data_IF_563272842258
#
_entry.id   IF_563272842258
#
_cell.length_a   1.000
_cell.length_b   1.000
_cell.length_c   1.000
_cell.angle_alpha   90.00
_cell.angle_beta   90.00
_cell.angle_gamma   90.00
#
_symmetry.space_group_name_H-M   'P 1'
#
loop_
_entity.id
_entity.type
_entity.pdbx_description
1 polymer ?
#
# COMPACT_ATOMS: atom_id res chain seq x y z
N UNK A 1 0.56 6.75 -22.40
CA UNK A 1 -0.89 7.60 -22.18
C UNK A 1 -1.06 7.46 -20.62
N UNK A 2 -1.80 8.39 -20.32
CA UNK A 2 -2.27 8.32 -18.67
C UNK A 2 -3.47 7.50 -19.08
N UNK A 3 -4.08 6.57 -17.74
CA UNK A 3 -4.88 5.47 -18.24
C UNK A 3 -6.30 6.41 -17.44
N UNK A 4 -7.38 6.22 -18.15
CA UNK A 4 -8.33 6.84 -17.90
C UNK A 4 -9.67 5.95 -16.78
N UNK A 5 -9.74 6.70 -15.99
CA UNK A 5 -10.79 5.55 -15.02
C UNK A 5 -12.44 6.11 -15.19
N UNK A 6 -13.30 5.44 -15.06
CA UNK A 6 -14.70 5.63 -14.93
C UNK A 6 -15.63 5.10 -13.56
N UNK A 7 -16.13 6.06 -13.10
CA UNK A 7 -16.89 5.47 -11.77
C UNK A 7 -18.12 5.07 -12.33
N UNK A 8 -18.19 3.37 -12.32
CA UNK A 8 -19.60 2.87 -12.36
C UNK A 8 -21.11 2.34 -11.19
N UNK A 9 -21.87 2.15 -11.57
CA UNK A 9 -22.52 1.30 -10.61
C UNK A 9 -22.21 0.25 -10.60
N UNK A 10 -22.01 -0.72 -9.84
CA UNK A 10 -21.85 -2.58 -9.89
C UNK A 10 -23.40 -3.19 -10.66
N UNK A 11 -24.21 -2.17 -10.59
CA UNK A 11 -25.52 -3.35 -11.15
C UNK A 11 -26.11 -2.97 -12.45
N UNK A 12 -24.84 -2.18 -13.36
CA UNK A 12 -25.28 -2.14 -14.56
C UNK A 12 -23.46 -3.01 -15.49
N UNK A 13 -22.88 -3.12 -14.77
CA UNK A 13 -21.75 -4.01 -14.71
C UNK A 13 -22.38 -5.27 -15.42
N UNK A 14 -21.79 -5.71 -17.24
CA UNK A 14 -21.47 -7.06 -17.58
C UNK A 14 -21.22 -8.14 -16.30
N UNK A 15 -22.39 -9.27 -15.95
CA UNK A 15 -22.03 -9.91 -15.49
C UNK A 15 -20.67 -10.75 -15.42
N UNK A 16 -20.18 -10.70 -16.50
CA UNK A 16 -18.53 -11.36 -16.82
C UNK A 16 -17.67 -10.62 -15.93
N UNK A 17 -17.85 -9.21 -15.49
CA UNK A 17 -16.98 -8.00 -15.03
C UNK A 17 -17.61 -8.40 -13.70
N UNK A 18 -18.51 -8.48 -12.84
CA UNK A 18 -18.96 -8.92 -11.62
C UNK A 18 -18.29 -10.23 -11.37
N UNK A 19 -18.77 -11.19 -12.15
CA UNK A 19 -17.75 -12.87 -11.68
C UNK A 19 -16.41 -12.45 -11.77
N UNK A 20 -15.67 -11.58 -12.61
CA UNK A 20 -14.05 -11.37 -12.46
C UNK A 20 -13.72 -10.90 -11.41
N UNK A 21 -14.45 -10.19 -10.73
CA UNK A 21 -14.41 -9.47 -9.52
C UNK A 21 -14.63 -10.73 -7.96
N UNK A 22 -15.53 -11.24 -8.61
CA UNK A 22 -15.74 -12.56 -7.48
C UNK A 22 -14.29 -13.48 -7.39
N UNK A 23 -14.32 -13.71 -9.23
CA UNK A 23 -12.86 -14.89 -9.24
C UNK A 23 -11.82 -14.10 -7.89
N UNK A 24 -11.72 -12.69 -8.57
CA UNK A 24 -10.04 -12.25 -7.85
C UNK A 24 -10.64 -12.01 -5.57
N UNK A 25 -11.77 -12.37 -5.35
CA UNK A 25 -12.04 -12.25 -3.67
C UNK A 25 -11.36 -13.58 -3.09
N UNK A 26 -11.99 -14.50 -4.43
CA UNK A 26 -11.67 -16.11 -3.95
C UNK A 26 -10.61 -15.83 -4.45
N UNK A 27 -9.62 -15.78 -5.11
CA UNK A 27 -7.56 -16.03 -4.88
C UNK A 27 -7.32 -14.95 -3.99
N UNK A 28 -7.59 -14.06 -3.79
CA UNK A 28 -7.02 -12.93 -2.34
C UNK A 28 -7.39 -13.82 -1.09
N UNK A 29 -8.59 -14.56 -1.01
CA UNK A 29 -8.84 -14.91 0.40
C UNK A 29 -8.11 -16.17 0.71
N UNK A 30 -7.72 -17.04 -0.32
CA UNK A 30 -7.06 -18.06 -0.62
C UNK A 30 -7.78 -19.28 0.13
N UNK A 31 -9.34 -19.24 -0.72
CA UNK A 31 -9.89 -19.95 -0.54
C UNK A 31 -10.06 -21.20 -1.68
N UNK A 32 -8.84 -21.02 -2.87
CA UNK A 32 -8.73 -21.54 -3.90
C UNK A 32 -7.17 -20.83 -4.11
N UNK A 33 -6.81 -22.24 -4.61
CA UNK A 33 -4.94 -22.20 -5.36
C UNK A 33 -4.88 -21.52 -6.48
N UNK A 34 -6.27 -21.74 -7.55
CA UNK A 34 -5.70 -21.48 -9.02
C UNK A 34 -6.69 -20.94 -9.36
N UNK A 35 -6.71 -20.03 -10.51
CA UNK A 35 -7.42 -19.19 -11.13
C UNK A 35 -8.53 -20.34 -11.98
N UNK A 36 -8.20 -21.50 -12.18
CA UNK A 36 -8.88 -22.64 -12.80
C UNK A 36 -10.26 -22.68 -12.11
N UNK A 37 -9.91 -23.15 -10.67
CA UNK A 37 -10.80 -23.52 -9.25
C UNK A 37 -11.66 -22.32 -9.02
N UNK A 38 -11.12 -21.38 -9.61
CA UNK A 38 -11.85 -19.74 -8.71
C UNK A 38 -13.02 -19.67 -9.93
N UNK A 39 -12.25 -19.57 -11.06
CA UNK A 39 -13.17 -19.35 -12.50
C UNK A 39 -14.29 -20.30 -12.66
N UNK A 40 -14.33 -21.90 -12.44
CA UNK A 40 -15.26 -22.92 -12.50
C UNK A 40 -15.97 -22.55 -11.51
N UNK A 41 -15.51 -22.26 -10.01
CA UNK A 41 -16.70 -22.18 -9.26
C UNK A 41 -17.37 -21.65 -8.84
N UNK A 42 -16.80 -20.23 -9.69
CA UNK A 42 -17.79 -18.60 -10.10
C UNK A 42 -18.76 -19.15 -11.44
N UNK A 43 -18.80 -20.18 -12.21
CA UNK A 43 -18.96 -19.85 -13.26
C UNK A 43 -18.32 -18.66 -14.67
N UNK A 44 -17.48 -18.86 -14.50
CA UNK A 44 -16.65 -18.05 -15.84
C UNK A 44 -16.27 -18.45 -16.44
N UNK A 45 -15.59 -18.34 -18.22
CA UNK A 45 -14.78 -18.71 -18.23
C UNK A 45 -13.40 -17.79 -18.04
N UNK A 46 -12.10 -18.74 -18.77
CA UNK A 46 -10.92 -18.22 -18.40
C UNK A 46 -10.51 -17.23 -19.64
N UNK A 47 -11.01 -17.49 -20.41
CA UNK A 47 -10.58 -16.15 -21.56
C UNK A 47 -11.28 -15.15 -21.00
N UNK A 48 -12.81 -15.08 -20.23
CA UNK A 48 -12.59 -13.62 -20.15
C UNK A 48 -12.65 -13.05 -19.14
N UNK A 49 -12.07 -14.20 -17.61
CA UNK A 49 -11.77 -13.63 -16.42
C UNK A 49 -10.42 -12.67 -17.24
N UNK A 50 -9.47 -13.58 -17.93
CA UNK A 50 -8.57 -13.13 -18.43
C UNK A 50 -8.83 -11.47 -19.68
N UNK A 51 -9.61 -11.16 -19.48
CA UNK A 51 -9.87 -9.80 -20.50
C UNK A 51 -10.41 -8.96 -19.66
N UNK A 52 -10.45 -9.22 -18.79
CA UNK A 52 -11.39 -8.14 -17.74
C UNK A 52 -9.91 -7.89 -16.22
N UNK A 53 -9.41 -9.11 -15.73
CA UNK A 53 -8.59 -9.51 -14.69
C UNK A 53 -7.91 -7.97 -14.44
N UNK A 54 -7.30 -7.49 -15.35
CA UNK A 54 -6.37 -6.03 -15.27
C UNK A 54 -6.63 -4.80 -15.31
N UNK A 55 -8.46 -4.68 -15.60
CA UNK A 55 -8.72 -3.69 -15.95
C UNK A 55 -10.18 -3.11 -15.20
N UNK A 56 -10.13 -4.18 -13.84
CA UNK A 56 -11.00 -3.50 -13.18
C UNK A 56 -10.63 -4.27 -11.46
N UNK A 57 -10.50 -2.94 -10.95
CA UNK A 57 -9.81 -3.21 -9.69
C UNK A 57 -11.51 -2.50 -8.25
N UNK A 58 -11.71 -2.90 -7.55
CA UNK A 58 -12.65 -2.48 -6.44
C UNK A 58 -11.69 -1.33 -5.80
N UNK A 59 -12.21 -0.07 -5.54
CA UNK A 59 -11.89 1.27 -5.66
C UNK A 59 -11.16 1.13 -4.12
N UNK A 60 -11.81 0.26 -3.06
CA UNK A 60 -11.16 -0.28 -1.74
C UNK A 60 -9.47 -0.55 -1.64
N UNK A 61 -8.86 -1.14 -2.90
CA UNK A 61 -7.83 -1.45 -3.15
C UNK A 61 -6.80 -0.26 -3.69
N UNK A 62 -7.17 0.33 -4.69
CA UNK A 62 -6.82 1.46 -5.05
C UNK A 62 -5.99 2.57 -3.66
N UNK A 63 -7.04 2.96 -2.79
CA UNK A 63 -6.77 3.28 -1.16
C UNK A 63 -5.66 2.49 -0.35
N UNK A 64 -5.77 1.31 -0.65
CA UNK A 64 -4.94 0.48 -0.08
C UNK A 64 -3.38 0.48 -0.65
N UNK A 65 -2.80 0.54 -1.79
CA UNK A 65 -1.54 0.56 -2.85
C UNK A 65 -1.22 2.00 -1.55
N UNK A 66 -1.80 2.71 -1.29
CA UNK A 66 -0.86 3.76 -1.05
C UNK A 66 -0.42 4.09 0.40
N UNK A 67 -0.78 2.83 1.01
CA UNK A 67 0.11 2.65 2.36
C UNK A 67 1.20 1.97 2.55
N UNK A 68 2.20 2.29 3.03
CA UNK A 68 3.61 2.30 3.25
C UNK A 68 4.39 1.53 4.14
N UNK A 69 4.85 0.68 5.12
CA UNK A 69 5.23 0.63 6.07
C UNK A 69 6.90 0.98 5.92
N UNK A 70 6.94 1.53 6.41
CA UNK A 70 9.10 2.00 6.87
C UNK A 70 9.77 1.90 8.11
N UNK A 71 10.52 1.28 8.32
CA UNK A 71 11.20 1.21 9.11
C UNK A 71 12.64 2.09 9.37
N UNK A 72 12.87 2.55 10.60
CA UNK A 72 13.89 3.90 10.88
C UNK A 72 14.50 3.29 11.81
N UNK A 73 15.69 3.00 11.45
CA UNK A 73 17.23 2.92 12.81
C UNK A 73 17.14 4.38 13.07
N UNK A 74 17.09 5.31 14.62
CA UNK A 74 17.84 6.29 14.69
C UNK A 74 18.37 6.48 15.80
N UNK A 75 18.98 7.46 15.99
CA UNK A 75 19.82 7.75 17.86
C UNK A 75 18.18 7.94 18.55
N UNK A 76 18.42 7.70 20.03
CA UNK A 76 17.75 7.58 20.57
C UNK A 76 17.97 8.99 21.79
N UNK A 77 17.48 10.70 21.09
CA UNK A 77 17.62 11.66 21.45
C UNK A 77 16.53 12.68 21.29
N UNK A 78 15.74 13.38 22.23
CA UNK A 78 14.81 14.58 22.17
C UNK A 78 14.93 14.92 20.47
N UNK A 79 13.64 14.74 20.47
CA UNK A 79 13.35 15.68 19.10
C UNK A 79 13.63 14.64 18.06
N UNK A 80 14.51 13.03 17.82
CA UNK A 80 14.49 12.67 16.75
C UNK A 80 13.10 11.99 16.01
N UNK A 81 12.20 11.32 16.76
CA UNK A 81 11.21 11.05 16.10
C UNK A 81 9.91 12.11 15.90
N UNK A 82 10.22 13.57 16.50
CA UNK A 82 9.26 14.31 15.93
C UNK A 82 10.06 14.99 14.50
N UNK A 83 10.71 15.01 14.80
CA UNK A 83 11.64 15.31 13.12
C UNK A 83 11.85 14.69 11.55
N UNK A 84 11.10 13.05 12.39
CA UNK A 84 11.20 12.16 11.36
C UNK A 84 9.36 12.53 10.66
N UNK A 85 8.53 12.72 11.82
CA UNK A 85 7.25 12.76 11.42
C UNK A 85 6.98 14.32 11.08
N UNK A 86 7.95 15.23 11.14
CA UNK A 86 7.47 16.52 10.60
C UNK A 86 8.07 16.38 9.43
N UNK A 87 8.86 15.67 8.42
CA UNK A 87 9.45 15.53 7.46
C UNK A 87 8.12 14.91 6.76
N UNK A 88 7.46 13.77 7.23
CA UNK A 88 6.59 13.13 6.78
C UNK A 88 5.51 13.64 6.38
N UNK A 89 5.39 15.06 7.43
CA UNK A 89 3.98 15.49 7.38
C UNK A 89 4.34 16.63 6.03
N UNK A 90 5.66 17.04 6.50
CA UNK A 90 6.06 18.00 4.88
C UNK A 90 6.04 17.80 3.31
N UNK A 91 6.19 16.25 3.41
CA UNK A 91 5.82 15.54 2.38
C UNK A 91 4.52 15.51 1.83
N UNK A 92 3.90 15.55 2.85
CA UNK A 92 1.95 15.44 2.42
C UNK A 92 1.96 14.12 2.58
N UNK A 93 2.51 13.13 3.58
CA UNK A 93 2.83 11.92 4.08
C UNK A 93 1.41 12.32 5.06
N UNK A 94 0.35 11.24 5.36
CA UNK A 94 -0.42 11.21 6.53
C UNK A 94 0.30 9.70 7.75
N UNK A 95 0.37 9.76 8.59
CA UNK A 95 0.67 8.91 9.37
C UNK A 95 0.21 8.35 9.91
N UNK A 96 -0.56 7.01 10.02
CA UNK A 96 -1.56 5.81 10.66
C UNK A 96 -1.23 5.18 11.61
N UNK A 97 0.09 4.63 11.99
CA UNK A 97 0.56 3.82 13.13
C UNK A 97 1.83 4.39 13.27
N UNK A 98 2.42 4.40 14.60
CA UNK A 98 3.80 4.84 14.80
C UNK A 98 4.00 3.65 16.38
N UNK A 99 5.14 2.70 16.06
CA UNK A 99 5.63 1.77 16.87
C UNK A 99 7.34 2.15 16.65
N UNK A 100 7.87 2.94 18.29
CA UNK A 100 8.98 2.49 18.33
C UNK A 100 9.11 1.87 19.55
N UNK A 101 10.32 1.16 19.30
CA UNK A 101 11.37 0.27 20.34
C UNK A 101 11.65 1.11 21.44
N UNK A 102 11.66 -0.08 22.69
CA UNK A 102 12.51 0.49 23.58
C UNK A 102 13.97 1.16 23.09
N UNK A 103 14.68 1.89 23.05
CA UNK A 103 16.27 1.97 22.73
C UNK A 103 17.09 1.22 23.30
N UNK A 104 18.06 0.37 22.79
CA UNK A 104 18.92 -0.20 22.98
C UNK A 104 20.32 0.66 22.43
N UNK A 105 21.67 0.39 23.38
CA UNK A 105 22.60 1.29 22.89
C UNK A 105 22.58 2.39 21.90
N UNK A 106 21.67 3.38 22.77
CA UNK A 106 21.28 4.37 22.54
C UNK A 106 20.47 4.43 20.60
N UNK A 107 20.10 3.57 20.19
CA UNK A 107 19.01 3.33 19.17
C UNK A 107 18.20 2.83 19.51
N UNK A 108 17.04 3.85 18.44
CA UNK A 108 15.71 2.84 18.74
C UNK A 108 15.14 2.60 17.38
N UNK A 109 14.81 1.76 16.96
CA UNK A 109 14.16 1.39 15.63
C UNK A 109 12.16 2.05 15.95
N UNK A 110 11.77 2.36 14.85
CA UNK A 110 10.61 3.40 14.52
C UNK A 110 10.05 2.38 13.52
N UNK A 111 9.08 1.77 13.42
CA UNK A 111 8.17 1.59 12.47
C UNK A 111 6.48 2.56 12.34
N UNK A 112 7.03 2.98 11.05
CA UNK A 112 5.54 3.92 10.54
C UNK A 112 5.07 3.27 9.65
N UNK A 113 3.60 3.27 9.54
CA UNK A 113 2.77 3.28 8.29
C UNK A 113 2.27 4.66 8.35
N UNK A 114 2.32 4.42 6.91
CA UNK A 114 2.08 6.24 6.23
C UNK A 114 1.03 6.16 4.57
N UNK A 115 -0.15 6.51 4.63
CA UNK A 115 -0.85 6.91 3.68
C UNK A 115 0.03 8.09 2.87
N UNK A 116 0.30 7.52 1.53
CA UNK A 116 0.95 8.26 0.60
C UNK A 116 0.30 8.46 -0.64
N UNK A 117 -1.14 8.75 -0.32
CA UNK A 117 -1.65 9.06 -1.86
C UNK A 117 -1.65 10.89 -1.99
N UNK A 118 -1.29 11.45 -1.10
CA UNK A 118 -1.07 13.06 -1.26
C UNK A 118 0.26 13.58 -1.21
N UNK A 119 1.42 12.48 -1.55
CA UNK A 119 2.43 13.39 -0.94
C UNK A 119 2.95 13.99 -2.61
N UNK A 120 3.75 14.95 -1.91
CA UNK A 120 3.87 16.43 -2.79
C UNK A 120 5.19 16.00 -3.95
N UNK A 121 5.77 15.22 -3.48
CA UNK A 121 7.09 14.48 -4.33
C UNK A 121 7.08 12.41 -4.60
N UNK A 122 7.76 12.35 -5.08
CA UNK A 122 7.73 10.32 -5.24
C UNK A 122 8.46 9.88 -3.73
N UNK A 123 7.26 8.50 -3.49
CA UNK A 123 7.38 7.98 -2.59
C UNK A 123 9.31 7.85 -2.34
N UNK A 124 10.35 7.68 -3.55
CA UNK A 124 11.72 7.44 -2.90
C UNK A 124 12.62 9.06 -2.49
N UNK A 125 11.74 10.31 -2.74
CA UNK A 125 12.10 11.01 -2.40
C UNK A 125 11.89 11.85 -0.99
N UNK A 126 11.00 11.04 0.09
CA UNK A 126 10.21 11.06 1.10
C UNK A 126 11.43 10.03 1.84
N UNK A 127 12.09 8.60 1.53
CA UNK A 127 13.00 7.58 1.58
C UNK A 127 13.92 8.19 1.82
N UNK A 128 14.70 9.62 1.10
CA UNK A 128 16.13 10.08 0.82
C UNK A 128 15.97 11.22 2.06
N UNK A 129 14.96 11.85 1.80
CA UNK A 129 14.63 12.88 2.88
C UNK A 129 14.97 12.14 4.23
N UNK A 130 14.50 11.25 4.93
CA UNK A 130 14.45 10.53 6.03
C UNK A 130 16.05 10.08 6.45
N UNK A 131 16.80 9.58 4.92
CA UNK A 131 17.71 9.10 5.05
C UNK A 131 18.89 10.15 5.60
N UNK A 132 18.50 11.49 5.11
CA UNK A 132 20.18 12.52 5.24
C UNK A 132 19.61 13.28 6.55
N UNK A 133 18.08 12.95 7.68
CA UNK A 133 17.91 12.91 8.95
C UNK A 133 19.36 12.83 9.91
N UNK A 134 19.58 14.26 10.81
CA UNK A 134 20.66 13.88 11.56
C UNK A 134 20.44 12.67 12.75
N UNK A 135 21.27 11.73 12.49
CA UNK A 135 21.25 10.68 13.68
C UNK A 135 19.93 9.33 12.87
N UNK A 136 19.07 9.45 12.09
CA UNK A 136 18.94 8.50 11.12
C UNK A 136 20.46 7.80 10.68
N UNK A 137 19.91 6.16 11.35
CA UNK A 137 21.03 5.47 10.53
C UNK A 137 21.05 4.75 9.70
N UNK A 138 19.77 4.34 9.41
CA UNK A 138 18.53 3.19 8.48
C UNK A 138 17.33 3.51 8.21
N UNK A 139 17.16 3.50 7.42
CA UNK A 139 15.70 4.00 6.24
C UNK A 139 15.54 2.61 5.48
N UNK A 140 14.46 1.21 5.83
CA UNK A 140 13.62 0.77 4.80
C UNK A 140 12.65 0.86 4.69
N UNK A 141 11.58 0.74 3.49
CA UNK A 141 10.61 0.22 3.13
C UNK A 141 10.12 -1.07 3.60
N UNK A 142 9.76 -1.76 4.07
CA UNK A 142 9.26 -3.40 4.94
C UNK A 142 7.85 -4.06 4.24
N UNK A 143 6.88 -3.29 3.76
CA UNK A 143 5.89 -3.61 3.29
C UNK A 143 5.10 -2.40 2.66
N UNK A 144 4.23 -2.71 1.54
CA UNK A 144 2.99 -1.92 0.89
C UNK A 144 1.75 -2.59 1.01
N UNK A 145 0.90 -1.92 1.25
CA UNK A 145 -0.42 -2.51 1.99
C UNK A 145 -1.44 -2.39 0.26
#
# INVERSE_FOLDING_TARGET
MKERYYLVREDILPEAVVKTMQVKKLLASGDVKTVHEAVEQVGLSRSAFYKYKDGIHPINQLERDEIVTISIDMEHRSGMLSEVLGLVASEGGNVLTIHQSIPLQGIANVVISVEVSRLIEELDDLLDGLRRITGVRKVQMIGQG
#
